data_IF_738757080411
#
_entry.id   IF_738757080411
#
_cell.length_a   1.000
_cell.length_b   1.000
_cell.length_c   1.000
_cell.angle_alpha   90.00
_cell.angle_beta   90.00
_cell.angle_gamma   90.00
#
_symmetry.space_group_name_H-M   'P 1'
#
loop_
_entity.id
_entity.type
_entity.pdbx_description
1 polymer ?
#
# COMPACT_ATOMS: atom_id res chain seq x y z
N UNK A 1 47.02 55.13 -22.55
CA UNK A 1 47.21 53.62 -21.26
C UNK A 1 46.07 53.55 -20.70
N UNK A 2 45.21 52.48 -21.27
CA UNK A 2 44.07 52.11 -20.73
C UNK A 2 44.18 50.82 -19.95
N UNK A 3 44.46 51.20 -18.12
CA UNK A 3 44.81 50.13 -17.77
C UNK A 3 43.01 49.41 -17.92
N UNK A 4 43.21 47.84 -18.63
CA UNK A 4 42.10 47.00 -17.68
C UNK A 4 42.32 46.75 -16.38
N UNK A 5 41.34 47.12 -15.33
CA UNK A 5 41.15 46.71 -13.65
C UNK A 5 40.67 44.95 -14.22
N UNK A 6 41.67 44.24 -13.82
CA UNK A 6 40.97 42.55 -14.31
C UNK A 6 40.12 42.50 -13.14
N UNK A 7 38.40 42.70 -12.98
CA UNK A 7 37.24 42.54 -12.14
C UNK A 7 37.75 41.03 -11.85
N UNK A 8 37.96 40.70 -10.13
CA UNK A 8 38.38 39.64 -9.60
C UNK A 8 36.91 38.90 -9.42
N UNK A 9 36.72 37.49 -9.76
CA UNK A 9 35.51 37.06 -9.48
C UNK A 9 35.62 36.03 -8.34
N UNK A 10 34.80 36.43 -7.33
CA UNK A 10 34.75 35.48 -6.04
C UNK A 10 33.88 34.96 -6.46
N UNK A 11 33.69 33.42 -5.96
CA UNK A 11 33.19 32.19 -5.87
C UNK A 11 33.03 31.60 -4.65
N UNK A 12 31.63 31.72 -4.17
CA UNK A 12 31.05 31.05 -2.65
C UNK A 12 30.89 29.99 -3.33
N UNK A 13 31.15 28.61 -2.77
CA UNK A 13 31.16 27.13 -2.63
C UNK A 13 30.09 27.12 -1.13
N UNK A 14 29.03 26.87 -1.15
CA UNK A 14 28.46 26.08 0.12
C UNK A 14 28.34 24.62 -0.22
N UNK A 15 29.20 24.22 1.01
CA UNK A 15 28.72 22.57 1.04
C UNK A 15 27.44 22.40 1.52
N UNK A 16 26.46 21.90 0.04
CA UNK A 16 24.73 21.82 1.13
C UNK A 16 24.16 20.34 1.15
N UNK A 17 25.86 19.64 1.36
CA UNK A 17 25.72 17.49 1.75
C UNK A 17 24.85 17.11 2.63
N UNK A 18 25.31 18.05 3.87
CA UNK A 18 24.13 17.67 4.80
C UNK A 18 22.62 18.44 5.12
N UNK A 19 22.81 19.45 4.80
CA UNK A 19 21.36 20.26 4.40
C UNK A 19 20.33 18.99 3.16
N UNK A 20 20.81 18.40 2.41
CA UNK A 20 20.26 18.01 1.01
C UNK A 20 19.87 16.04 1.77
N UNK A 21 21.07 15.85 2.90
CA UNK A 21 20.60 14.47 3.39
C UNK A 21 19.49 14.38 4.34
N UNK A 22 19.68 15.98 5.14
CA UNK A 22 18.43 15.77 6.06
C UNK A 22 16.95 16.01 5.51
N UNK A 23 17.10 17.04 4.36
CA UNK A 23 15.63 17.23 3.62
C UNK A 23 15.31 15.64 3.21
N UNK A 24 16.07 14.99 2.45
CA UNK A 24 15.84 13.11 1.78
C UNK A 24 15.20 12.92 3.16
N UNK A 25 16.09 12.67 3.83
CA UNK A 25 15.55 12.31 5.20
C UNK A 25 14.00 12.46 5.77
N UNK A 26 13.68 13.57 5.95
CA UNK A 26 12.49 14.15 7.06
C UNK A 26 11.57 13.95 4.84
N UNK A 27 11.93 14.01 3.89
CA UNK A 27 10.33 13.66 3.02
C UNK A 27 10.72 12.03 2.92
N UNK A 28 11.58 11.28 2.92
CA UNK A 28 11.61 9.95 3.63
C UNK A 28 10.71 10.02 4.51
N UNK A 29 10.76 10.12 5.92
CA UNK A 29 9.86 9.82 7.17
C UNK A 29 8.66 10.11 6.86
N UNK A 30 8.12 11.09 5.93
CA UNK A 30 7.14 11.48 5.88
C UNK A 30 6.07 10.84 5.16
N UNK A 31 7.04 9.92 4.19
CA UNK A 31 6.40 9.68 2.69
C UNK A 31 6.30 7.91 2.99
N UNK A 32 7.24 6.86 3.72
CA UNK A 32 7.45 6.02 3.31
C UNK A 32 7.13 5.12 4.56
N UNK A 33 6.71 3.80 4.48
CA UNK A 33 7.25 2.91 5.85
C UNK A 33 8.31 2.75 6.31
N UNK A 34 8.76 3.09 7.85
CA UNK A 34 10.19 2.63 8.44
C UNK A 34 10.14 0.82 8.07
N UNK A 35 9.31 0.18 8.69
CA UNK A 35 9.42 -1.32 8.46
C UNK A 35 9.81 -1.66 7.10
N UNK A 36 8.87 -1.38 5.96
CA UNK A 36 8.66 -2.05 4.82
C UNK A 36 9.69 -1.59 3.45
N UNK A 37 9.87 -0.14 3.72
CA UNK A 37 10.32 0.45 3.50
C UNK A 37 9.31 1.14 2.01
N UNK A 38 7.59 0.68 1.75
CA UNK A 38 7.03 0.98 0.88
C UNK A 38 6.25 2.89 0.90
N UNK A 39 5.63 3.42 0.26
CA UNK A 39 5.17 3.97 -0.08
C UNK A 39 3.98 3.91 1.72
N UNK A 40 3.65 5.29 2.46
CA UNK A 40 2.92 5.26 3.27
C UNK A 40 1.59 5.74 2.82
N UNK A 41 1.06 5.71 4.13
CA UNK A 41 -0.91 5.96 3.90
C UNK A 41 -0.75 7.28 3.29
N UNK A 42 -0.19 8.32 3.54
CA UNK A 42 -0.22 9.74 3.27
C UNK A 42 -0.05 9.77 1.90
N UNK A 43 1.11 9.25 1.59
CA UNK A 43 2.06 9.01 -0.26
C UNK A 43 0.82 8.20 -1.08
N UNK A 44 -0.05 7.40 -0.12
CA UNK A 44 -1.15 6.98 -0.81
C UNK A 44 -1.70 7.16 -1.64
N UNK A 45 -2.73 8.05 -0.39
CA UNK A 45 -4.06 9.39 -0.79
C UNK A 45 -3.68 10.11 -1.90
N UNK A 46 -2.12 11.13 -1.47
CA UNK A 46 -1.74 11.76 -1.94
C UNK A 46 -1.46 11.51 -4.19
N UNK A 47 -1.30 10.35 -3.92
CA UNK A 47 -0.55 9.43 -5.85
C UNK A 47 -1.91 9.14 -6.22
N UNK A 48 -2.82 8.72 -5.37
CA UNK A 48 -4.59 7.76 -5.81
C UNK A 48 -5.17 8.86 -6.28
N UNK A 49 -5.14 10.22 -5.61
CA UNK A 49 -5.84 11.76 -6.06
C UNK A 49 -5.12 11.77 -7.11
N UNK A 50 -3.64 11.86 -7.59
CA UNK A 50 -3.12 12.61 -8.79
C UNK A 50 -3.33 11.15 -10.29
N UNK A 51 -3.61 9.63 -9.50
CA UNK A 51 -3.94 8.80 -10.68
C UNK A 51 -5.14 9.48 -11.18
N UNK A 52 -6.22 9.41 -10.53
CA UNK A 52 -7.67 9.80 -10.75
C UNK A 52 -7.94 10.52 -11.55
N UNK A 53 -7.07 11.82 -11.21
CA UNK A 53 -7.50 13.45 -12.26
C UNK A 53 -6.60 12.86 -13.44
N UNK A 54 -6.04 12.06 -13.92
CA UNK A 54 -5.37 11.93 -15.23
C UNK A 54 -6.26 11.14 -16.03
N UNK A 55 -7.29 10.20 -15.68
CA UNK A 55 -7.86 9.26 -15.98
C UNK A 55 -8.45 8.98 -17.56
N UNK A 56 -6.85 8.52 -18.22
CA UNK A 56 -7.58 7.90 -19.39
C UNK A 56 -8.48 6.75 -19.56
N UNK A 57 -7.89 5.88 -18.83
CA UNK A 57 -8.16 4.65 -18.51
C UNK A 57 -8.48 4.25 -17.03
N UNK A 58 -9.47 3.22 -16.84
CA UNK A 58 -9.82 2.69 -15.59
C UNK A 58 -9.28 2.64 -14.82
N UNK A 59 -9.18 2.62 -13.09
CA UNK A 59 -8.25 2.43 -12.08
C UNK A 59 -8.68 1.56 -11.72
N UNK A 60 -8.00 0.33 -11.05
CA UNK A 60 -8.64 -0.50 -9.45
C UNK A 60 -7.83 -0.19 -8.33
N UNK A 61 -8.62 -0.30 -7.58
CA UNK A 61 -7.86 0.21 -6.06
C UNK A 61 -8.37 -1.56 -5.35
N UNK A 62 -7.10 -1.78 -4.79
CA UNK A 62 -6.94 -3.16 -4.01
C UNK A 62 -6.57 -3.20 -2.44
N UNK A 63 -7.53 -3.59 -1.82
CA UNK A 63 -7.53 -3.38 -0.39
C UNK A 63 -6.99 -4.87 -0.16
N UNK A 64 -5.48 -4.48 0.60
CA UNK A 64 -5.12 -6.60 1.04
C UNK A 64 -4.79 -6.44 2.57
N UNK A 65 -4.96 -7.47 3.00
CA UNK A 65 -5.16 -7.81 4.64
C UNK A 65 -4.32 -9.07 4.65
N UNK A 66 -3.17 -9.39 5.52
CA UNK A 66 -2.31 -10.93 5.97
C UNK A 66 -3.54 -11.36 7.09
N UNK A 67 -3.93 -12.46 6.47
CA UNK A 67 -4.77 -13.41 7.31
C UNK A 67 -3.99 -13.90 8.65
N UNK A 68 -4.05 -13.62 9.54
CA UNK A 68 -3.47 -14.43 10.67
C UNK A 68 -2.59 -13.80 11.43
N UNK A 69 -1.87 -12.72 10.64
CA UNK A 69 -1.33 -11.83 11.17
C UNK A 69 -0.72 -11.93 12.62
N UNK A 70 -1.88 -11.26 13.64
CA UNK A 70 -2.13 -11.37 14.50
C UNK A 70 -1.63 -12.74 15.56
N UNK A 71 -1.81 -13.60 15.01
CA UNK A 71 -1.21 -15.35 15.30
C UNK A 71 -0.10 -15.29 15.35
N UNK A 72 0.73 -15.39 14.54
CA UNK A 72 1.89 -14.73 14.47
C UNK A 72 2.35 -14.13 15.16
N UNK A 73 2.33 -12.95 15.24
CA UNK A 73 2.90 -11.98 16.63
C UNK A 73 2.91 -12.78 17.57
N UNK A 74 1.08 -13.24 18.39
CA UNK A 74 1.21 -13.72 19.80
C UNK A 74 2.17 -14.82 19.68
N UNK A 75 2.28 -15.73 18.72
CA UNK A 75 2.87 -17.12 19.02
C UNK A 75 4.55 -16.76 18.96
N UNK A 76 5.20 -15.78 18.27
CA UNK A 76 6.30 -16.00 17.74
C UNK A 76 7.06 -14.76 17.85
N UNK A 77 6.26 -13.68 18.72
CA UNK A 77 6.36 -12.38 19.23
C UNK A 77 6.71 -11.42 17.69
N UNK A 78 6.74 -10.15 17.79
CA UNK A 78 6.73 -9.41 17.06
C UNK A 78 7.67 -8.95 15.96
N UNK A 79 9.34 -9.48 16.22
CA UNK A 79 10.56 -9.34 15.53
C UNK A 79 10.17 -10.24 14.24
N UNK A 80 9.61 -11.75 14.62
CA UNK A 80 8.86 -12.52 13.44
C UNK A 80 8.04 -12.02 12.57
N UNK A 81 6.81 -11.23 13.33
CA UNK A 81 5.82 -10.59 12.58
C UNK A 81 6.41 -9.38 11.49
N UNK A 82 7.37 -8.66 12.30
CA UNK A 82 7.98 -7.24 11.01
C UNK A 82 8.89 -8.20 10.20
N UNK A 83 9.62 -8.74 10.31
CA UNK A 83 10.09 -10.01 9.04
C UNK A 83 9.58 -10.66 7.99
N UNK A 84 8.12 -10.91 8.63
CA UNK A 84 6.83 -11.81 7.55
C UNK A 84 6.64 -10.13 6.67
N UNK A 85 6.17 -9.17 7.26
CA UNK A 85 5.73 -7.96 6.45
C UNK A 85 6.26 -7.59 5.90
N UNK A 86 8.14 -7.69 5.96
CA UNK A 86 8.97 -7.21 4.93
C UNK A 86 9.03 -8.24 3.90
N UNK A 87 8.88 -9.65 4.17
CA UNK A 87 8.76 -10.51 3.21
C UNK A 87 7.59 -10.08 2.20
N UNK A 88 6.23 -9.90 2.57
CA UNK A 88 5.02 -10.13 1.98
C UNK A 88 5.42 -8.85 1.78
N UNK A 89 5.49 -7.43 1.75
CA UNK A 89 5.83 -6.30 0.98
C UNK A 89 6.57 -6.44 -0.05
N UNK A 90 7.90 -7.47 -0.48
CA UNK A 90 8.52 -7.84 -1.11
C UNK A 90 7.97 -8.58 -2.92
N UNK A 91 7.32 -9.76 -1.94
CA UNK A 91 6.62 -10.60 -2.90
C UNK A 91 5.58 -9.80 -3.39
N UNK A 92 4.71 -9.07 -2.91
CA UNK A 92 3.56 -7.95 -3.21
C UNK A 92 3.91 -6.81 -4.74
N UNK A 93 5.56 -6.21 -4.14
CA UNK A 93 5.89 -5.39 -5.13
C UNK A 93 6.62 -5.85 -5.99
N UNK A 94 7.09 -7.47 -6.21
CA UNK A 94 7.31 -7.48 -7.39
C UNK A 94 5.72 -8.21 -8.78
N UNK A 95 4.92 -8.12 -7.84
CA UNK A 95 3.86 -8.15 -9.07
C UNK A 95 3.14 -6.74 -9.40
N UNK A 96 3.64 -5.63 -9.03
CA UNK A 96 2.79 -4.17 -9.27
C UNK A 96 3.47 -4.02 -10.38
N UNK A 97 2.74 -3.62 -11.31
CA UNK A 97 2.73 -2.99 -12.80
C UNK A 97 3.73 -1.46 -12.66
N UNK A 98 4.19 -1.17 -13.46
CA UNK A 98 5.42 -0.34 -13.97
C UNK A 98 4.59 1.23 -13.44
N UNK A 99 3.01 1.05 -14.10
CA UNK A 99 2.12 1.80 -14.17
C UNK A 99 1.50 2.25 -12.94
N UNK A 100 1.32 1.07 -12.17
CA UNK A 100 0.76 1.17 -10.50
C UNK A 100 1.69 1.40 -9.90
N UNK A 101 1.11 1.35 -8.51
CA UNK A 101 1.84 1.47 -6.97
C UNK A 101 1.09 0.53 -5.92
N UNK A 102 2.12 0.39 -4.57
CA UNK A 102 1.50 -0.33 -3.57
C UNK A 102 2.48 0.33 -2.37
N UNK A 103 1.41 0.15 -1.53
CA UNK A 103 1.80 1.34 -0.44
C UNK A 103 1.48 0.19 0.70
N UNK A 104 1.66 0.43 2.18
CA UNK A 104 1.84 -0.23 3.21
C UNK A 104 0.72 0.97 4.48
N UNK A 105 -0.32 0.54 4.60
CA UNK A 105 -1.32 1.74 5.59
C UNK A 105 -1.14 1.44 6.94
N UNK A 106 -0.84 0.38 7.30
CA UNK A 106 -0.30 0.08 8.87
C UNK A 106 -0.35 -1.40 9.50
N UNK A 107 0.09 -1.94 10.06
CA UNK A 107 -0.29 -3.00 10.78
C UNK A 107 -0.18 -3.87 9.32
N UNK A 108 -1.12 -5.25 9.45
CA UNK A 108 -1.20 -5.94 8.12
C UNK A 108 -1.42 -5.83 7.18
N UNK A 109 -2.21 -4.37 6.73
CA UNK A 109 -2.56 -3.80 5.38
C UNK A 109 -1.34 -3.17 4.71
N UNK A 110 -2.27 -3.25 2.99
CA UNK A 110 -1.76 -3.01 2.10
C UNK A 110 -2.78 -2.39 0.85
N UNK A 111 -2.11 -1.34 0.29
CA UNK A 111 -2.87 -0.86 -1.20
C UNK A 111 -2.11 -0.92 -2.03
N UNK A 112 -3.14 -1.34 -3.19
CA UNK A 112 -2.29 -1.66 -4.53
C UNK A 112 -3.11 -0.67 -5.42
N UNK A 113 -2.91 0.18 -6.19
CA UNK A 113 -3.24 0.81 -7.49
C UNK A 113 -2.62 0.76 -8.46
N UNK A 114 -4.01 0.19 -9.39
CA UNK A 114 -3.29 -0.57 -10.90
C UNK A 114 -4.39 0.03 -11.97
N UNK A 115 -3.92 0.23 -13.17
CA UNK A 115 -4.74 0.18 -13.94
C UNK A 115 -5.68 -1.19 -14.18
N UNK A 116 -7.07 -0.85 -14.69
CA UNK A 116 -8.21 -1.66 -14.69
C UNK A 116 -7.99 -3.11 -15.73
N UNK A 117 -6.93 -2.68 -16.41
CA UNK A 117 -6.78 -3.39 -17.65
C UNK A 117 -5.78 -4.58 -17.12
N UNK A 118 -6.12 -5.78 -17.36
CA UNK A 118 -5.45 -7.30 -16.13
C UNK A 118 -5.45 -7.52 -14.49
N UNK A 119 -6.57 -6.75 -14.27
CA UNK A 119 -6.67 -6.47 -12.63
C UNK A 119 -6.64 -8.12 -12.25
N UNK A 120 -7.48 -8.98 -12.83
CA UNK A 120 -8.19 -10.04 -12.90
C UNK A 120 -6.43 -10.91 -12.50
N UNK A 121 -6.02 -10.48 -13.88
CA UNK A 121 -4.46 -11.72 -13.55
C UNK A 121 -3.53 -11.11 -12.43
N UNK A 122 -3.38 -9.65 -12.40
CA UNK A 122 -2.47 -8.64 -11.17
C UNK A 122 -3.24 -9.79 -9.65
N UNK A 123 -4.66 -9.69 -9.84
CA UNK A 123 -5.33 -10.18 -8.08
C UNK A 123 -4.47 -11.63 -7.81
N UNK A 124 -4.97 -12.90 -8.85
CA UNK A 124 -4.32 -14.34 -8.91
C UNK A 124 -3.00 -14.38 -8.79
N UNK A 125 -1.81 -13.49 -9.26
CA UNK A 125 -0.82 -13.41 -9.16
C UNK A 125 -0.57 -13.03 -7.77
N UNK A 126 -0.95 -11.92 -7.18
CA UNK A 126 -1.06 -11.78 -5.80
C UNK A 126 -1.23 -12.95 -5.15
N UNK A 127 -2.29 -13.61 -5.22
CA UNK A 127 -2.69 -14.69 -4.09
C UNK A 127 -1.92 -15.57 -4.55
N UNK A 128 -1.29 -15.98 -5.69
CA UNK A 128 -0.31 -16.78 -5.56
C UNK A 128 1.17 -16.89 -5.43
N UNK A 129 1.55 -15.44 -4.59
CA UNK A 129 2.64 -15.32 -3.92
C UNK A 129 2.61 -15.71 -2.65
N UNK A 130 1.25 -15.98 -1.96
CA UNK A 130 1.46 -16.33 -0.71
C UNK A 130 0.72 -17.91 -0.65
N UNK A 131 0.98 -19.06 -1.64
CA UNK A 131 0.66 -19.73 -1.47
C UNK A 131 2.39 -21.08 -1.48
N UNK A 132 2.97 -19.90 -1.55
CA UNK A 132 4.78 -20.49 -1.12
C UNK A 132 4.84 -20.21 0.09
N UNK A 133 4.96 -20.90 1.26
CA UNK A 133 5.37 -20.38 2.60
C UNK A 133 6.68 -19.45 2.70
N UNK A 134 6.85 -18.27 3.66
CA UNK A 134 7.90 -17.37 4.19
C UNK A 134 8.71 -18.07 5.19
N UNK A 135 9.86 -18.27 4.80
CA UNK A 135 11.05 -18.70 5.18
C UNK A 135 11.68 -17.46 6.20
N UNK A 136 11.36 -17.16 7.57
CA UNK A 136 11.30 -16.15 8.33
C UNK A 136 12.47 -16.92 9.60
N UNK A 137 13.35 -17.22 9.77
CA UNK A 137 14.64 -17.17 10.72
C UNK A 137 14.37 -18.88 10.53
N UNK A 138 14.04 -19.73 11.60
CA UNK A 138 13.86 -20.79 11.54
C UNK A 138 13.11 -21.30 11.60
N UNK A 139 11.61 -20.41 10.99
CA UNK A 139 10.22 -20.49 10.76
C UNK A 139 9.87 -20.74 9.38
N UNK A 140 8.73 -21.69 9.02
CA UNK A 140 8.17 -21.77 7.48
C UNK A 140 6.90 -21.78 8.19
N UNK A 141 6.48 -19.78 7.88
CA UNK A 141 5.03 -19.28 8.14
C UNK A 141 4.05 -19.73 6.54
N UNK A 142 3.30 -20.20 6.80
CA UNK A 142 1.77 -20.52 5.58
C UNK A 142 0.74 -19.54 6.33
N UNK A 143 1.03 -18.17 5.11
CA UNK A 143 -0.13 -17.38 5.23
C UNK A 143 -0.75 -16.96 4.25
N UNK A 144 -2.08 -16.42 4.19
CA UNK A 144 -2.81 -15.83 3.01
C UNK A 144 -3.00 -14.59 3.20
N UNK A 145 -3.45 -13.63 1.80
CA UNK A 145 -3.98 -12.31 1.94
C UNK A 145 -5.29 -12.29 1.86
N UNK A 146 -6.24 -11.56 2.14
CA UNK A 146 -7.58 -11.30 1.61
C UNK A 146 -7.18 -10.30 0.68
N UNK A 147 -7.97 -9.93 -0.18
CA UNK A 147 -8.55 -8.57 -1.34
C UNK A 147 -9.61 -8.35 -2.01
N UNK A 148 -9.99 -7.06 -1.03
CA UNK A 148 -11.00 -6.38 -1.83
C UNK A 148 -10.94 -5.65 -3.18
N UNK A 149 -11.51 -5.36 -3.90
CA UNK A 149 -11.04 -4.48 -5.02
C UNK A 149 -12.32 -3.49 -5.37
N UNK A 150 -11.85 -2.44 -5.90
CA UNK A 150 -12.95 -1.05 -6.02
C UNK A 150 -12.07 -0.62 -7.65
N UNK A 151 -13.02 -0.10 -8.22
CA UNK A 151 -12.66 0.16 -9.77
C UNK A 151 -13.61 2.04 -9.91
N UNK A 152 -12.39 2.39 -10.23
CA UNK A 152 -13.49 3.88 -10.80
C UNK A 152 -12.77 3.84 -12.44
N UNK A 153 -14.27 4.42 -13.30
CA UNK A 153 -15.24 5.20 -12.67
C UNK A 153 -16.39 4.51 -11.51
N UNK A 154 -16.71 3.14 -11.78
CA UNK A 154 -17.94 2.48 -11.59
C UNK A 154 -17.64 2.39 -10.26
N UNK A 155 -17.38 2.57 -9.05
CA UNK A 155 -17.79 2.60 -7.67
C UNK A 155 -17.20 3.77 -7.03
N UNK A 156 -16.67 5.14 -7.85
CA UNK A 156 -16.58 5.82 -7.65
C UNK A 156 -15.29 6.55 -8.36
N UNK A 157 -15.24 8.20 -7.91
CA UNK A 157 -13.93 8.72 -8.18
C UNK A 157 -12.94 9.60 -7.37
N UNK A 158 -13.50 9.30 -6.18
CA UNK A 158 -12.61 9.72 -5.19
C UNK A 158 -11.88 9.21 -4.22
N UNK A 159 -10.53 9.16 -4.09
CA UNK A 159 -9.75 8.20 -3.77
C UNK A 159 -9.87 7.73 -2.20
N UNK A 160 -10.41 8.29 -1.59
CA UNK A 160 -11.33 7.94 -0.02
C UNK A 160 -12.20 7.52 0.11
N UNK A 161 -13.27 7.46 -0.89
CA UNK A 161 -14.30 6.58 -0.98
C UNK A 161 -14.15 5.40 -1.67
N UNK A 162 -13.23 5.76 -2.99
CA UNK A 162 -12.21 4.20 -3.36
C UNK A 162 -12.01 2.86 -2.22
N UNK A 163 -11.04 3.76 -1.73
CA UNK A 163 -10.41 2.86 -0.78
C UNK A 163 -11.35 2.54 0.60
N UNK A 164 -12.70 3.33 0.87
CA UNK A 164 -12.98 2.47 1.82
C UNK A 164 -13.99 1.58 1.37
N UNK A 165 -14.26 1.34 0.39
CA UNK A 165 -15.14 0.34 -1.17
C UNK A 165 -14.25 -0.75 -0.97
N UNK A 166 -12.81 -0.56 -1.45
CA UNK A 166 -12.16 -1.66 -1.23
C UNK A 166 -12.00 -2.55 -0.28
N UNK A 167 -11.65 -1.55 1.01
CA UNK A 167 -11.77 -2.27 2.61
C UNK A 167 -13.23 -3.24 2.83
N UNK A 168 -14.37 -2.51 2.56
CA UNK A 168 -15.32 -3.31 2.75
C UNK A 168 -15.65 -4.44 1.93
N UNK A 169 -14.84 -4.64 1.02
CA UNK A 169 -14.92 -5.71 -0.44
C UNK A 169 -13.99 -6.27 0.46
N UNK A 170 -13.05 -6.35 0.60
CA UNK A 170 -11.76 -7.06 1.68
C UNK A 170 -12.59 -7.29 2.92
N UNK A 171 -12.84 -7.25 3.82
CA UNK A 171 -13.81 -7.42 4.66
C UNK A 171 -14.80 -8.93 4.34
N UNK A 172 -15.64 -8.34 3.54
CA UNK A 172 -16.29 -9.21 2.90
C UNK A 172 -15.50 -10.70 1.96
N UNK A 173 -14.12 -10.38 1.78
CA UNK A 173 -13.35 -11.50 1.07
C UNK A 173 -12.53 -12.21 2.47
N UNK A 174 -12.41 -11.69 3.47
CA UNK A 174 -12.29 -11.91 4.90
C UNK A 174 -12.66 -13.22 5.60
N UNK A 175 -14.12 -12.60 5.68
CA UNK A 175 -14.90 -13.38 6.59
C UNK A 175 -16.15 -14.16 6.20
N UNK A 176 -16.59 -14.47 4.56
CA UNK A 176 -17.70 -14.29 4.20
C UNK A 176 -17.78 -15.49 3.20
N UNK A 177 -16.59 -15.60 2.71
CA UNK A 177 -15.97 -16.26 0.85
C UNK A 177 -15.21 -17.29 1.33
N UNK A 178 -15.50 -18.25 0.38
CA UNK A 178 -14.95 -18.70 -0.02
C UNK A 178 -13.70 -18.57 -0.69
N UNK A 179 -13.74 -17.56 -1.87
CA UNK A 179 -12.58 -16.88 -2.57
C UNK A 179 -12.08 -15.18 -1.60
N UNK A 180 -10.95 -15.79 -1.83
CA UNK A 180 -9.59 -14.72 -1.26
C UNK A 180 -9.84 -13.34 -1.72
N UNK A 181 -10.46 -12.69 -2.81
CA UNK A 181 -10.54 -11.90 -3.50
C UNK A 181 -12.46 -11.48 -3.55
N UNK A 182 -12.73 -10.34 -3.31
CA UNK A 182 -13.69 -9.51 -4.06
C UNK A 182 -13.89 -8.13 -4.63
N UNK A 183 -14.54 -8.24 -5.77
CA UNK A 183 -15.02 -6.65 -6.17
C UNK A 183 -16.19 -5.79 -5.08
N UNK A 184 -15.80 -5.13 -5.02
CA UNK A 184 -17.19 -3.79 -4.21
C UNK A 184 -18.33 -4.05 -5.37
N UNK A 185 -19.62 -4.72 -3.99
CA UNK A 185 -20.87 -4.20 -5.11
C UNK A 185 -21.62 -3.82 -4.10
N UNK A 186 -22.52 -3.08 -4.31
CA UNK A 186 -23.46 -1.80 -3.48
C UNK A 186 -24.26 -2.90 -2.72
N UNK A 187 -24.35 -4.08 -2.62
CA UNK A 187 -25.09 -5.46 -1.52
C UNK A 187 -24.39 -5.29 -0.39
N UNK A 188 -22.91 -5.18 -0.54
CA UNK A 188 -22.08 -5.50 0.54
C UNK A 188 -22.10 -4.37 1.40
N UNK A 189 -22.62 -3.14 1.03
CA UNK A 189 -22.79 -1.60 1.75
C UNK A 189 -23.92 -2.11 2.42
N UNK A 190 -25.03 -2.79 2.07
CA UNK A 190 -26.12 -2.80 3.01
C UNK A 190 -26.01 -3.84 3.85
N UNK A 191 -25.19 -4.84 3.89
CA UNK A 191 -25.19 -6.43 4.83
C UNK A 191 -24.15 -5.64 5.67
N UNK A 192 -23.12 -4.88 5.46
CA UNK A 192 -22.52 -4.38 6.72
C UNK A 192 -22.23 -3.27 7.59
N UNK A 193 -23.53 -3.07 7.30
CA UNK A 193 -23.67 -1.60 8.34
C UNK A 193 -24.07 -2.27 9.96
N UNK A 194 -24.89 -3.04 10.55
CA UNK A 194 -24.99 -4.18 11.26
C UNK A 194 -23.63 -4.30 12.41
N UNK A 195 -22.20 -4.47 11.96
CA UNK A 195 -21.17 -4.72 12.16
C UNK A 195 -20.36 -4.21 12.36
N UNK A 196 -20.65 -3.15 12.28
CA UNK A 196 -19.56 -2.19 12.04
C UNK A 196 -19.53 -1.49 13.32
N UNK A 197 -21.24 -1.49 13.92
CA UNK A 197 -21.64 -0.93 15.57
C UNK A 197 -21.65 -1.48 16.61
N UNK A 198 -21.69 -2.92 16.27
CA UNK A 198 -20.97 -3.82 17.04
C UNK A 198 -19.65 -3.95 17.78
N UNK A 199 -18.19 -3.63 17.01
CA UNK A 199 -17.29 -3.82 16.89
C UNK A 199 -17.13 -2.08 18.33
N UNK A 200 -17.50 -0.68 17.85
CA UNK A 200 -17.32 0.36 18.45
C UNK A 200 -18.18 -0.02 19.71
N UNK A 201 -18.66 -0.72 20.17
CA UNK A 201 -19.56 -0.65 21.38
C UNK A 201 -18.91 -1.73 22.85
N UNK A 202 -17.96 -2.31 22.19
CA UNK A 202 -17.08 -3.26 22.34
C UNK A 202 -15.60 -3.22 22.95
N UNK A 203 -15.57 -1.92 23.31
CA UNK A 203 -14.21 -1.25 23.35
C UNK A 203 -14.34 -0.12 24.28
#
# INVERSE_FOLDING_TARGET
YVRKQLDSIYVICKDMTNQREAERKIHRMAHYDALTDLPNRRYAVDRLANVLKRQETGTAVLFLDLNRFKVFNDALGHDVGDLLLVAAAQRLAHCVPNEGFIARLGGDEFIIVAPLQGIDQLTRQLISQFETPFRIKEHRLKTSVSIGIAVSPDDGTDGDELMRKADMAMYAAKYKSVSRYRYFSSSLARKNRPSFQKEIELN
#
